data_IF_455200417860
#
_entry.id   IF_455200417860
#
_cell.length_a   1.000
_cell.length_b   1.000
_cell.length_c   1.000
_cell.angle_alpha   90.00
_cell.angle_beta   90.00
_cell.angle_gamma   90.00
#
_symmetry.space_group_name_H-M   'P 1'
#
loop_
_entity.id
_entity.type
_entity.pdbx_description
1 polymer ?
#
# COMPACT_ATOMS: atom_id res chain seq x y z
N UNK A 1 6.74 1.00 18.61
CA UNK A 1 7.38 0.24 17.88
C UNK A 1 7.02 0.03 16.43
N UNK A 2 7.23 0.39 15.18
CA UNK A 2 6.45 -0.07 13.82
C UNK A 2 7.32 -1.20 13.54
N UNK A 3 6.15 -2.43 13.28
CA UNK A 3 6.93 -3.22 12.76
C UNK A 3 6.15 -3.20 10.94
N UNK A 4 7.24 -3.52 10.30
CA UNK A 4 6.74 -3.77 9.15
C UNK A 4 6.97 -5.37 8.30
N UNK A 5 6.09 -6.15 8.33
CA UNK A 5 5.81 -7.42 8.06
C UNK A 5 6.36 -7.63 6.79
N UNK A 6 7.40 -8.38 6.10
CA UNK A 6 7.12 -9.07 4.82
C UNK A 6 6.68 -10.47 4.76
N UNK A 7 5.60 -10.76 4.99
CA UNK A 7 5.47 -12.37 5.44
C UNK A 7 4.20 -12.76 4.14
N UNK A 8 3.67 -13.90 4.48
CA UNK A 8 2.84 -14.38 3.46
C UNK A 8 1.56 -13.54 3.22
N UNK A 9 1.37 -13.23 4.32
CA UNK A 9 -0.18 -12.21 4.27
C UNK A 9 0.24 -10.43 3.68
N UNK A 10 1.29 -9.89 3.81
CA UNK A 10 1.55 -9.20 3.31
C UNK A 10 1.38 -9.23 1.30
N UNK A 11 2.54 -10.22 1.31
CA UNK A 11 2.24 -10.79 -0.18
C UNK A 11 1.16 -11.05 -0.66
N UNK A 12 0.10 -11.97 0.27
CA UNK A 12 -1.24 -11.86 -0.75
C UNK A 12 -1.83 -10.77 -0.40
N UNK A 13 -2.14 -9.98 0.40
CA UNK A 13 -2.69 -8.59 -0.07
C UNK A 13 -2.28 -7.68 -0.68
N UNK A 14 -0.91 -7.83 -1.49
CA UNK A 14 -0.30 -7.05 -2.35
C UNK A 14 -1.12 -7.41 -3.89
N UNK A 15 -1.16 -9.30 -3.89
CA UNK A 15 -1.81 -10.17 -4.96
C UNK A 15 -3.19 -9.56 -4.92
N UNK A 16 -3.94 -9.40 -3.79
CA UNK A 16 -4.96 -9.40 -4.01
C UNK A 16 -5.78 -7.62 -4.91
N UNK A 17 -4.50 -6.76 -3.94
CA UNK A 17 -4.73 -5.69 -4.43
C UNK A 17 -4.45 -5.09 -6.21
N UNK A 18 -3.88 -6.04 -6.36
CA UNK A 18 -3.22 -6.59 -7.69
C UNK A 18 -4.10 -6.77 -9.01
N UNK A 19 -4.80 -8.09 -8.11
CA UNK A 19 -5.50 -8.82 -9.27
C UNK A 19 -6.79 -7.92 -9.37
N UNK A 20 -7.26 -7.46 -7.77
CA UNK A 20 -8.82 -6.53 -8.00
C UNK A 20 -8.67 -5.46 -9.27
N UNK A 21 -7.40 -4.93 -8.42
CA UNK A 21 -6.79 -3.53 -9.95
C UNK A 21 -7.03 -3.89 -11.02
N UNK A 22 -6.88 -5.21 -11.11
CA UNK A 22 -6.70 -5.53 -12.98
C UNK A 22 -8.34 -5.84 -13.35
N UNK A 23 -9.02 -6.54 -12.45
CA UNK A 23 -10.04 -6.71 -12.75
C UNK A 23 -11.15 -6.03 -13.08
N UNK A 24 -10.47 -4.59 -12.12
CA UNK A 24 -12.15 -3.26 -11.94
C UNK A 24 -11.32 -2.48 -13.36
N UNK A 25 -10.22 -2.79 -13.74
CA UNK A 25 -9.60 -2.01 -15.16
C UNK A 25 -9.95 -2.44 -16.44
N UNK A 26 -10.30 -3.86 -16.39
CA UNK A 26 -10.44 -4.91 -17.39
C UNK A 26 -11.96 -4.42 -17.40
N UNK A 27 -13.10 -4.51 -16.60
CA UNK A 27 -14.45 -4.32 -16.94
C UNK A 27 -14.90 -2.55 -16.57
N UNK A 28 -14.06 -2.33 -16.64
CA UNK A 28 -14.42 -0.54 -16.22
C UNK A 28 -15.28 -0.39 -15.50
N UNK A 29 -14.96 -1.29 -14.47
CA UNK A 29 -16.34 -1.28 -13.33
C UNK A 29 -15.88 0.31 -12.58
N UNK A 30 -17.37 1.12 -11.74
CA UNK A 30 -16.69 2.51 -11.11
C UNK A 30 -16.30 1.80 -9.83
N UNK A 31 -14.83 2.38 -9.88
CA UNK A 31 -14.02 2.39 -8.58
C UNK A 31 -14.59 2.73 -7.60
N UNK A 32 -14.69 2.88 -6.42
CA UNK A 32 -15.22 3.97 -5.13
C UNK A 32 -13.90 4.65 -4.99
N UNK A 33 -12.98 4.09 -5.03
CA UNK A 33 -11.48 4.46 -4.84
C UNK A 33 -11.27 5.80 -6.08
N UNK A 34 -10.57 6.59 -5.10
CA UNK A 34 -10.22 7.86 -6.94
C UNK A 34 -8.97 7.40 -7.70
N UNK A 35 -10.23 7.52 -9.15
CA UNK A 35 -10.06 6.85 -10.17
C UNK A 35 -8.49 7.46 -10.66
N UNK A 36 -8.14 8.88 -10.25
CA UNK A 36 -7.21 9.76 -10.55
C UNK A 36 -5.70 9.40 -10.15
N UNK A 37 -4.97 9.46 -10.74
CA UNK A 37 -3.05 9.06 -10.71
C UNK A 37 -2.93 10.16 -9.23
N UNK A 38 -3.23 10.86 -8.92
CA UNK A 38 -3.25 11.80 -7.79
C UNK A 38 -3.67 11.23 -6.10
N UNK A 39 -4.85 9.99 -6.57
CA UNK A 39 -5.39 9.56 -4.96
C UNK A 39 -4.47 8.18 -5.18
N UNK A 40 -3.33 7.66 -5.76
CA UNK A 40 -2.73 6.68 -5.82
C UNK A 40 -1.58 6.98 -5.33
N UNK A 41 -0.86 8.54 -6.13
CA UNK A 41 0.21 8.95 -5.02
C UNK A 41 0.17 9.42 -3.46
N UNK A 42 -1.07 10.18 -3.62
CA UNK A 42 -1.78 10.42 -2.22
C UNK A 42 -1.65 9.01 -0.78
N UNK A 43 -1.63 8.60 -1.58
CA UNK A 43 -1.57 6.57 -0.79
C UNK A 43 -0.64 6.53 -0.09
N UNK A 44 0.49 6.13 -1.26
CA UNK A 44 1.63 6.07 -1.33
C UNK A 44 2.73 6.90 -0.71
N UNK A 45 2.46 8.27 -0.55
CA UNK A 45 3.06 9.31 -0.26
C UNK A 45 2.67 9.42 1.53
N UNK A 46 1.74 9.10 1.66
CA UNK A 46 1.39 8.69 3.19
C UNK A 46 1.97 7.45 3.84
N UNK A 47 2.43 6.86 2.70
CA UNK A 47 3.08 5.62 3.47
C UNK A 47 3.93 5.84 3.44
N UNK A 48 4.77 5.97 2.57
CA UNK A 48 6.26 6.69 2.33
C UNK A 48 6.52 7.80 3.86
N UNK A 49 6.18 8.63 4.01
CA UNK A 49 6.07 9.55 5.24
C UNK A 49 5.83 9.04 6.17
N UNK A 50 5.04 7.92 6.58
CA UNK A 50 4.96 7.01 8.00
C UNK A 50 5.97 6.45 8.38
N UNK A 51 6.50 5.71 7.07
CA UNK A 51 7.95 4.39 7.23
C UNK A 51 8.98 5.80 7.53
N UNK A 52 8.97 6.74 7.03
CA UNK A 52 10.51 8.37 6.95
C UNK A 52 10.22 8.58 8.37
N UNK A 53 9.39 8.64 8.83
CA UNK A 53 8.69 9.08 10.30
C UNK A 53 9.39 8.13 11.53
N UNK A 54 8.80 7.19 10.97
CA UNK A 54 9.49 5.82 12.21
C UNK A 54 10.82 5.31 12.04
N UNK A 55 11.48 5.51 10.68
CA UNK A 55 13.28 5.37 10.85
C UNK A 55 13.65 6.64 11.76
N UNK A 56 13.21 7.92 11.57
CA UNK A 56 14.02 9.27 11.77
C UNK A 56 13.74 8.59 13.61
N UNK A 57 12.96 8.00 13.54
CA UNK A 57 12.29 8.04 15.02
C UNK A 57 13.08 7.17 15.72
N UNK A 58 13.78 5.98 14.86
CA UNK A 58 14.37 4.96 15.35
C UNK A 58 13.72 3.52 15.81
N UNK A 59 12.16 3.76 15.78
CA UNK A 59 11.07 2.98 15.62
C UNK A 59 10.66 2.07 14.71
N UNK A 60 11.54 1.94 13.65
CA UNK A 60 11.21 1.02 12.46
C UNK A 60 12.02 0.02 13.13
N UNK A 61 11.26 -1.29 12.90
CA UNK A 61 11.34 -2.58 12.50
C UNK A 61 10.79 -3.37 11.80
N UNK A 62 12.07 -4.27 10.45
CA UNK A 62 11.46 -4.68 9.52
C UNK A 62 11.26 -5.73 10.12
N UNK A 63 10.69 -7.20 9.68
CA UNK A 63 10.68 -8.43 10.14
C UNK A 63 10.54 -8.39 8.60
N UNK A 64 11.54 -9.83 8.11
CA UNK A 64 11.24 -10.45 7.05
C UNK A 64 10.63 -11.75 7.37
#
# INVERSE_FOLDING_TARGET
MVEIGIGSTELQAALVGLVTGLIYTTVRAPIPAPNVLGGIFAILGTFIGFVAVAAIRGQLHVAL
#
